data_IF_121245448497
#
_entry.id   IF_121245448497
#
_cell.length_a   1.000
_cell.length_b   1.000
_cell.length_c   1.000
_cell.angle_alpha   90.00
_cell.angle_beta   90.00
_cell.angle_gamma   90.00
#
_symmetry.space_group_name_H-M   'P 1'
#
loop_
_entity.id
_entity.type
_entity.pdbx_description
1 polymer ?
#
# COMPACT_ATOMS: atom_id res chain seq x y z
N UNK A 1 24.13 -42.35 26.89
CA UNK A 1 23.02 -42.15 26.55
C UNK A 1 21.84 -41.67 27.64
N UNK A 2 21.24 -40.60 27.56
CA UNK A 2 21.02 -39.20 28.10
C UNK A 2 19.41 -39.92 28.29
N UNK A 3 19.08 -40.37 29.41
CA UNK A 3 17.62 -40.93 29.80
C UNK A 3 16.84 -39.66 30.15
N UNK A 4 16.54 -38.71 29.19
CA UNK A 4 15.65 -37.46 29.24
C UNK A 4 14.28 -37.87 29.81
N UNK A 5 13.82 -37.57 31.28
CA UNK A 5 12.75 -37.84 31.99
C UNK A 5 12.01 -37.36 31.13
N UNK A 6 10.80 -38.53 31.17
CA UNK A 6 9.68 -38.48 30.30
C UNK A 6 8.62 -37.09 31.07
N UNK A 7 8.85 -36.81 32.02
CA UNK A 7 8.26 -35.40 31.97
C UNK A 7 8.99 -34.47 31.74
N UNK A 8 10.05 -33.75 31.30
CA UNK A 8 10.68 -32.92 30.53
C UNK A 8 10.28 -33.08 29.32
N UNK A 9 10.34 -33.92 28.33
CA UNK A 9 9.87 -34.19 27.07
C UNK A 9 8.59 -33.91 27.36
N UNK A 10 7.59 -34.33 27.85
CA UNK A 10 5.85 -33.79 27.73
C UNK A 10 5.89 -32.04 27.83
N UNK A 11 6.38 -31.45 29.17
CA UNK A 11 6.64 -30.06 28.79
C UNK A 11 7.53 -29.26 28.07
N UNK A 12 8.21 -29.71 27.53
CA UNK A 12 8.90 -29.31 26.06
C UNK A 12 7.80 -29.29 25.16
N UNK A 13 7.07 -30.64 24.74
CA UNK A 13 5.85 -30.56 23.47
C UNK A 13 4.81 -29.77 23.66
N UNK A 14 4.51 -29.46 25.50
CA UNK A 14 3.51 -28.38 25.31
C UNK A 14 4.03 -26.48 25.38
N UNK A 15 5.40 -26.40 25.15
CA UNK A 15 5.72 -25.25 25.02
C UNK A 15 5.88 -25.09 23.84
N UNK A 16 6.61 -26.11 23.01
CA UNK A 16 6.35 -26.18 21.22
C UNK A 16 5.14 -25.90 20.32
N UNK A 17 3.64 -26.59 21.26
CA UNK A 17 2.22 -26.75 21.04
C UNK A 17 2.27 -24.66 21.00
N UNK A 18 2.37 -24.16 22.47
CA UNK A 18 1.89 -22.94 22.97
C UNK A 18 2.83 -21.77 21.99
N UNK A 19 4.05 -22.36 21.93
CA UNK A 19 4.50 -21.12 20.59
C UNK A 19 4.35 -21.50 19.89
N UNK A 20 3.66 -22.25 18.75
CA UNK A 20 2.80 -22.62 17.68
C UNK A 20 1.71 -21.75 17.11
N UNK A 21 0.41 -21.98 18.50
CA UNK A 21 -0.37 -21.72 18.64
C UNK A 21 -0.43 -19.94 18.85
N UNK A 22 0.45 -19.45 19.77
CA UNK A 22 1.00 -18.11 20.13
C UNK A 22 1.41 -16.81 18.59
N UNK A 23 2.30 -17.89 17.91
CA UNK A 23 2.99 -17.75 16.42
C UNK A 23 1.11 -17.78 15.46
N UNK A 24 0.59 -18.62 15.57
CA UNK A 24 -0.45 -18.34 14.75
C UNK A 24 -1.47 -17.15 15.32
N UNK A 25 -1.64 -16.95 16.71
CA UNK A 25 -2.45 -15.82 16.89
C UNK A 25 -2.20 -14.42 16.40
N UNK A 26 -0.68 -14.38 16.10
CA UNK A 26 -0.62 -12.97 15.89
C UNK A 26 -1.56 -12.49 14.74
N UNK A 27 -2.92 -11.69 14.61
CA UNK A 27 -3.71 -11.37 13.49
C UNK A 27 -3.04 -10.50 12.80
N UNK A 28 -3.07 -10.60 11.37
CA UNK A 28 -2.79 -9.86 10.30
C UNK A 28 -3.62 -8.57 10.20
N UNK A 29 -4.94 -8.70 10.92
CA UNK A 29 -5.64 -7.67 10.51
C UNK A 29 -5.66 -6.72 11.93
N UNK A 30 -4.69 -6.83 13.01
CA UNK A 30 -4.42 -5.70 14.21
C UNK A 30 -4.92 -4.24 14.22
N UNK A 31 -4.57 -4.04 12.68
CA UNK A 31 -5.04 -2.37 12.43
C UNK A 31 -5.90 -1.88 11.53
N UNK A 32 -7.27 -3.40 11.20
CA UNK A 32 -8.08 -2.98 10.29
C UNK A 32 -9.40 -2.73 10.71
N UNK A 33 -10.14 -1.75 10.55
CA UNK A 33 -11.49 -1.62 11.09
C UNK A 33 -12.60 -2.37 9.93
N UNK A 34 -13.53 -2.52 10.60
CA UNK A 34 -14.84 -2.80 9.33
C UNK A 34 -15.01 -2.21 7.80
N UNK A 35 -14.97 -0.68 7.97
CA UNK A 35 -14.67 0.49 6.84
C UNK A 35 -13.45 0.03 5.68
N UNK A 36 -12.56 -0.47 6.53
CA UNK A 36 -11.18 -1.20 5.45
C UNK A 36 -11.57 -1.65 4.40
N UNK A 37 -12.25 -2.68 4.85
CA UNK A 37 -12.52 -4.13 3.88
C UNK A 37 -13.53 -3.48 2.44
N UNK A 38 -13.03 -3.31 1.61
CA UNK A 38 -13.46 -3.48 0.11
C UNK A 38 -15.03 -4.56 0.21
N UNK A 39 -16.17 -4.03 -0.32
CA UNK A 39 -18.09 -4.78 -0.29
C UNK A 39 -17.38 -5.71 -0.84
N UNK A 40 -16.40 -6.43 -1.22
CA UNK A 40 -16.09 -7.72 -1.93
C UNK A 40 -15.66 -8.54 -0.94
N UNK A 41 -15.08 -8.11 0.03
CA UNK A 41 -13.96 -9.54 1.16
C UNK A 41 -15.43 -9.83 1.69
N UNK A 42 -15.39 -11.18 1.86
CA UNK A 42 -16.47 -12.04 2.89
C UNK A 42 -16.20 -10.99 4.37
N UNK A 43 -17.65 -11.35 4.98
CA UNK A 43 -17.51 -11.37 6.45
C UNK A 43 -16.57 -11.77 7.33
N UNK A 44 -16.53 -13.33 6.61
CA UNK A 44 -15.69 -14.34 8.03
C UNK A 44 -14.69 -13.89 8.16
N UNK A 45 -13.85 -13.83 9.32
CA UNK A 45 -12.63 -13.86 10.28
C UNK A 45 -12.02 -14.25 8.96
N UNK A 46 -11.91 -15.73 9.08
CA UNK A 46 -10.93 -16.55 8.31
C UNK A 46 -10.65 -15.61 6.87
N UNK A 47 -11.03 -15.49 5.55
CA UNK A 47 -11.15 -14.79 4.68
C UNK A 47 -10.58 -13.09 5.14
N UNK A 48 -11.08 -12.75 5.95
CA UNK A 48 -10.34 -11.14 6.59
C UNK A 48 -9.14 -11.04 6.34
N UNK A 49 -9.10 -12.36 7.24
CA UNK A 49 -7.57 -12.29 8.14
C UNK A 49 -6.53 -13.15 6.94
N UNK A 50 -7.03 -13.84 6.28
CA UNK A 50 -5.92 -14.43 4.59
C UNK A 50 -5.71 -12.77 4.04
N UNK A 51 -7.15 -11.78 3.79
CA UNK A 51 -6.88 -10.54 3.01
C UNK A 51 -6.08 -9.81 3.76
N UNK A 52 -6.29 -9.35 4.95
CA UNK A 52 -5.26 -8.20 5.49
C UNK A 52 -3.72 -8.68 5.32
N UNK A 53 -3.07 -10.23 5.31
CA UNK A 53 -1.81 -10.51 5.45
C UNK A 53 -1.33 -10.80 3.90
N UNK A 54 -2.08 -10.21 3.02
CA UNK A 54 -1.55 -9.85 1.45
C UNK A 54 -0.73 -8.75 1.74
N UNK A 55 -1.28 -7.60 2.50
CA UNK A 55 -0.35 -6.33 2.48
C UNK A 55 0.64 -6.09 3.16
N UNK A 56 1.15 -7.44 4.08
CA UNK A 56 2.39 -7.39 4.71
C UNK A 56 3.63 -8.10 3.87
N UNK A 57 2.99 -8.48 2.44
CA UNK A 57 3.94 -8.85 1.70
C UNK A 57 5.08 -7.77 0.34
N UNK A 58 5.47 -7.04 1.04
CA UNK A 58 6.57 -6.26 0.64
C UNK A 58 7.63 -6.64 -0.45
N UNK A 59 7.91 -7.82 -0.11
CA UNK A 59 8.48 -8.61 -1.49
C UNK A 59 7.98 -8.89 -3.13
N UNK A 60 6.58 -9.21 -2.77
CA UNK A 60 5.55 -8.81 -4.16
C UNK A 60 6.12 -8.01 -4.95
N UNK A 61 5.50 -8.31 -6.15
CA UNK A 61 5.64 -6.97 -7.05
C UNK A 61 3.74 -6.48 -7.00
N UNK A 62 3.50 -5.47 -7.55
CA UNK A 62 1.95 -5.42 -7.42
C UNK A 62 1.34 -6.32 -8.40
N UNK A 63 1.81 -6.83 -9.92
CA UNK A 63 0.97 -7.91 -10.47
C UNK A 63 1.44 -9.54 -9.91
N UNK A 64 2.30 -9.80 -8.98
CA UNK A 64 2.36 -11.04 -8.33
C UNK A 64 1.41 -10.66 -7.09
N UNK A 65 1.15 -9.51 -6.51
CA UNK A 65 0.16 -9.35 -5.35
C UNK A 65 -1.21 -10.13 -5.70
N UNK A 66 -1.38 -9.00 -6.53
CA UNK A 66 -3.02 -9.06 -7.55
C UNK A 66 -3.47 -10.49 -8.04
N UNK A 67 -2.26 -11.47 -8.98
CA UNK A 67 -2.68 -12.90 -8.60
C UNK A 67 -2.57 -13.40 -7.48
N UNK A 68 -2.15 -13.03 -6.56
CA UNK A 68 -2.45 -14.17 -4.84
C UNK A 68 -3.72 -13.37 -4.60
N UNK A 69 -4.30 -12.43 -4.70
CA UNK A 69 -5.52 -11.75 -4.19
C UNK A 69 -6.45 -12.31 -4.99
N UNK A 70 -6.38 -12.75 -6.64
CA UNK A 70 -7.13 -13.43 -7.31
C UNK A 70 -7.20 -14.60 -7.39
N UNK A 71 -6.37 -15.93 -6.71
CA UNK A 71 -6.72 -17.18 -6.30
C UNK A 71 -6.68 -17.17 -5.30
N UNK A 72 -7.05 -16.16 -3.89
CA UNK A 72 -8.01 -15.71 -2.93
C UNK A 72 -9.18 -15.28 -3.33
N UNK A 73 -10.09 -14.30 -4.14
CA UNK A 73 -11.04 -14.10 -4.31
C UNK A 73 -12.01 -15.64 -5.17
N UNK A 74 -10.98 -16.45 -6.02
CA UNK A 74 -11.70 -17.30 -6.45
C UNK A 74 -11.85 -18.62 -5.50
N UNK A 75 -11.15 -18.94 -4.17
CA UNK A 75 -11.27 -19.38 -2.96
C UNK A 75 -12.34 -19.35 -2.43
N UNK A 76 -13.01 -17.97 -2.33
CA UNK A 76 -14.37 -17.58 -1.66
C UNK A 76 -15.18 -17.26 -2.42
N UNK A 77 -15.04 -17.25 -3.63
CA UNK A 77 -16.51 -17.18 -4.41
C UNK A 77 -16.73 -16.11 -5.40
N UNK A 78 -15.35 -14.65 -4.43
CA UNK A 78 -15.49 -13.08 -4.79
C UNK A 78 -14.71 -12.92 -6.25
N UNK A 79 -14.68 -13.39 -7.05
CA UNK A 79 -13.50 -13.44 -8.11
C UNK A 79 -13.86 -12.44 -9.05
N UNK A 80 -15.78 -12.56 -9.74
CA UNK A 80 -15.89 -11.42 -10.11
C UNK A 80 -16.32 -10.15 -9.42
N UNK A 81 -16.66 -10.22 -8.77
CA UNK A 81 -16.67 -8.60 -7.82
C UNK A 81 -15.06 -7.90 -7.53
N UNK A 82 -13.70 -9.11 -7.38
CA UNK A 82 -12.70 -8.51 -7.62
C UNK A 82 -12.08 -7.83 -8.69
N UNK A 83 -11.82 -8.98 -9.66
CA UNK A 83 -11.66 -8.51 -11.09
C UNK A 83 -12.40 -7.35 -11.73
N UNK A 84 -13.67 -7.37 -11.70
CA UNK A 84 -14.41 -5.43 -11.50
C UNK A 84 -13.67 -4.49 -10.78
N UNK A 85 -13.05 -4.71 -9.48
CA UNK A 85 -13.05 -3.65 -8.67
C UNK A 85 -11.53 -3.33 -9.03
N UNK A 86 -10.50 -4.17 -9.52
CA UNK A 86 -8.96 -4.17 -9.68
C UNK A 86 -9.02 -3.75 -11.35
N UNK A 87 -10.13 -3.19 -12.31
CA UNK A 87 -10.32 -2.76 -13.51
C UNK A 87 -10.87 -1.48 -13.15
N UNK A 88 -11.53 -0.99 -12.29
CA UNK A 88 -12.24 0.25 -12.01
C UNK A 88 -10.71 1.07 -11.40
N UNK A 89 -10.43 0.51 -10.76
CA UNK A 89 -9.22 1.00 -9.58
C UNK A 89 -8.28 0.80 -10.47
N UNK A 90 -7.20 0.65 -10.93
CA UNK A 90 -6.45 0.33 -12.46
C UNK A 90 -6.57 1.76 -13.35
N UNK A 91 -8.08 2.13 -13.40
CA UNK A 91 -8.40 2.71 -14.49
C UNK A 91 -7.99 4.05 -13.79
N UNK A 92 -9.14 4.31 -12.56
CA UNK A 92 -8.87 5.33 -11.81
C UNK A 92 -7.38 5.99 -11.82
N UNK A 93 -6.46 4.98 -11.22
CA UNK A 93 -4.98 5.17 -10.67
C UNK A 93 -4.12 5.54 -11.91
N UNK A 94 -4.22 5.40 -12.75
CA UNK A 94 -4.04 5.37 -14.16
C UNK A 94 -4.21 6.62 -14.52
N UNK A 95 -5.56 7.17 -14.20
CA UNK A 95 -6.11 8.75 -15.17
C UNK A 95 -5.49 10.07 -13.51
N UNK A 96 -5.75 9.18 -12.05
CA UNK A 96 -4.43 10.23 -11.44
C UNK A 96 -3.11 10.71 -11.92
N UNK A 97 -2.17 9.55 -11.84
CA UNK A 97 -1.30 9.75 -12.13
C UNK A 97 -0.96 10.52 -13.86
N UNK A 98 -1.85 10.48 -14.66
CA UNK A 98 -1.73 11.01 -16.17
C UNK A 98 -1.89 12.46 -15.55
N UNK A 99 -3.16 12.61 -15.04
CA UNK A 99 -3.12 13.85 -14.49
C UNK A 99 -2.04 14.75 -13.26
N UNK A 100 -1.71 14.14 -12.64
CA UNK A 100 -0.81 14.12 -11.75
C UNK A 100 0.84 14.74 -12.90
N UNK A 101 0.92 13.99 -13.80
CA UNK A 101 2.10 13.99 -14.89
C UNK A 101 1.97 15.29 -15.41
N UNK A 102 0.74 15.83 -16.07
CA UNK A 102 -0.15 17.03 -16.57
C UNK A 102 0.51 18.32 -15.49
N UNK A 103 -0.04 18.13 -14.44
CA UNK A 103 -0.01 19.41 -13.46
C UNK A 103 1.26 19.88 -12.94
N UNK A 104 2.81 18.49 -13.48
CA UNK A 104 4.05 18.36 -12.64
C UNK A 104 4.34 19.00 -13.79
N UNK A 105 4.22 18.92 -15.11
CA UNK A 105 4.60 19.96 -16.26
C UNK A 105 4.43 21.33 -16.26
N UNK A 106 3.32 21.52 -16.03
CA UNK A 106 2.82 22.79 -15.90
C UNK A 106 3.15 23.73 -14.53
N UNK A 107 3.86 23.05 -13.56
CA UNK A 107 4.02 23.81 -12.52
C UNK A 107 5.08 24.81 -12.37
N UNK A 108 5.25 25.48 -11.27
CA UNK A 108 6.53 26.65 -11.11
C UNK A 108 7.45 26.11 -10.31
N UNK A 109 7.48 24.77 -10.29
CA UNK A 109 8.75 24.08 -9.59
C UNK A 109 9.83 23.81 -10.03
N UNK A 110 10.87 23.51 -9.11
CA UNK A 110 12.23 23.45 -9.93
C UNK A 110 12.60 22.78 -10.52
N UNK A 111 13.18 22.75 -11.98
CA UNK A 111 13.41 21.93 -12.91
C UNK A 111 13.83 20.30 -12.29
N UNK A 112 14.81 20.27 -11.13
CA UNK A 112 15.32 19.37 -9.90
C UNK A 112 14.24 18.37 -9.87
N UNK A 113 13.45 19.39 -9.08
CA UNK A 113 11.83 18.51 -7.99
C UNK A 113 11.12 18.24 -9.52
N UNK A 114 10.89 18.75 -10.44
CA UNK A 114 9.94 18.13 -11.09
C UNK A 114 9.99 16.43 -12.12
N UNK A 115 11.49 16.78 -11.99
CA UNK A 115 12.02 15.74 -12.65
C UNK A 115 11.88 13.95 -11.78
N UNK A 116 12.80 14.88 -10.54
CA UNK A 116 12.07 13.93 -9.70
C UNK A 116 10.73 13.35 -8.82
N UNK A 117 9.54 14.47 -9.01
CA UNK A 117 7.87 13.67 -8.92
C UNK A 117 8.09 12.96 -10.38
N UNK A 118 8.83 13.22 -11.33
CA UNK A 118 8.30 12.07 -12.68
C UNK A 118 9.18 10.79 -11.88
N UNK A 119 10.23 10.43 -11.84
CA UNK A 119 10.92 9.59 -11.57
C UNK A 119 10.27 8.52 -10.22
N UNK A 120 9.39 9.38 -9.45
CA UNK A 120 8.69 8.76 -8.00
C UNK A 120 7.79 8.38 -8.63
N UNK A 121 6.68 8.85 -9.72
CA UNK A 121 5.69 8.73 -10.45
C UNK A 121 6.03 7.21 -11.35
N UNK A 122 6.83 7.16 -12.35
CA UNK A 122 7.06 6.23 -13.28
C UNK A 122 7.31 4.75 -12.08
N UNK A 123 8.32 5.13 -10.81
CA UNK A 123 8.71 4.15 -9.86
C UNK A 123 7.02 3.32 -9.28
N UNK A 124 6.14 4.12 -8.88
CA UNK A 124 5.29 3.75 -8.22
C UNK A 124 3.98 3.41 -9.12
N UNK A 125 4.14 3.33 -10.65
CA UNK A 125 3.25 3.33 -11.61
C UNK A 125 3.69 1.72 -12.52
N UNK A 126 5.19 1.67 -11.60
CA UNK A 126 5.85 0.73 -12.49
C UNK A 126 5.23 -0.84 -11.48
N UNK A 127 4.38 -2.15 -12.43
CA UNK A 127 3.75 -3.13 -11.36
C UNK A 127 4.36 -4.33 -11.80
N UNK A 128 5.98 -4.26 -12.19
CA UNK A 128 6.41 -5.44 -12.12
C UNK A 128 7.95 -5.44 -11.43
N UNK A 129 8.05 -4.28 -10.37
CA UNK A 129 9.12 -4.11 -9.73
C UNK A 129 8.28 -4.34 -8.25
N UNK A 130 9.18 -5.10 -7.47
CA UNK A 130 8.60 -5.48 -5.87
C UNK A 130 8.81 -4.48 -4.52
N UNK A 131 7.42 -3.90 -3.85
CA UNK A 131 7.34 -3.18 -3.67
C UNK A 131 8.51 -2.56 -2.75
N UNK A 132 8.76 -3.28 -2.00
CA UNK A 132 10.11 -2.98 -1.03
C UNK A 132 11.21 -2.25 -2.25
N UNK A 133 11.85 -2.52 -3.28
CA UNK A 133 12.46 -2.03 -4.07
C UNK A 133 12.62 -1.18 -4.57
N UNK A 134 10.70 -0.46 -4.73
CA UNK A 134 10.13 0.37 -5.33
C UNK A 134 10.58 1.62 -3.85
N UNK A 135 10.41 1.31 -2.95
CA UNK A 135 10.44 1.85 -1.40
C UNK A 135 12.13 2.52 -1.58
N UNK A 136 12.80 1.51 -1.86
CA UNK A 136 14.37 1.67 -1.33
C UNK A 136 14.76 2.32 -2.79
N UNK A 137 14.24 2.44 -4.01
CA UNK A 137 14.53 3.48 -5.01
C UNK A 137 14.16 4.65 -4.35
N UNK A 138 12.97 4.92 -3.89
CA UNK A 138 12.71 6.22 -3.55
C UNK A 138 13.18 6.94 -2.18
N UNK A 139 13.51 6.22 -1.22
CA UNK A 139 14.52 6.32 0.32
C UNK A 139 15.76 6.58 -0.31
N UNK A 140 16.32 6.17 -1.63
CA UNK A 140 17.80 6.61 -2.31
C UNK A 140 17.37 8.17 -2.97
N UNK A 141 16.07 8.24 -3.62
CA UNK A 141 15.70 9.49 -4.00
C UNK A 141 15.62 10.78 -3.25
N UNK A 142 14.96 10.54 -2.36
CA UNK A 142 15.18 11.69 -1.14
C UNK A 142 15.73 11.76 -0.33
N UNK A 143 17.21 10.93 -0.03
CA UNK A 143 18.22 10.52 0.68
C UNK A 143 19.40 11.53 -0.06
N UNK A 144 19.41 11.98 -1.59
CA UNK A 144 19.57 12.74 -2.55
C UNK A 144 19.46 13.98 -2.50
N UNK A 145 18.94 14.42 -1.83
CA UNK A 145 17.88 15.76 -1.77
C UNK A 145 18.58 16.77 -0.72
N UNK A 146 18.53 18.21 -0.56
CA UNK A 146 19.18 18.77 0.53
C UNK A 146 17.44 19.14 0.95
N UNK A 147 17.89 20.11 2.53
CA UNK A 147 16.22 20.32 2.78
C UNK A 147 15.39 20.66 1.98
N UNK A 148 15.93 21.80 1.24
CA UNK A 148 15.12 22.77 0.50
C UNK A 148 14.08 22.00 -0.39
N UNK A 149 14.93 20.96 -1.18
CA UNK A 149 14.52 20.13 -2.19
C UNK A 149 13.21 19.36 -1.59
N UNK A 150 14.02 18.89 -0.53
CA UNK A 150 12.65 18.01 0.35
C UNK A 150 11.59 18.63 0.19
N UNK A 151 11.82 19.98 1.33
CA UNK A 151 10.34 20.34 1.52
C UNK A 151 9.40 21.05 -0.10
N UNK A 152 9.87 21.26 -0.99
CA UNK A 152 9.24 21.48 -2.09
C UNK A 152 8.92 20.27 -2.98
N UNK A 153 9.69 19.57 -2.79
CA UNK A 153 8.84 17.64 -3.28
C UNK A 153 7.38 17.47 -2.70
N UNK A 154 7.83 17.77 -1.24
CA UNK A 154 6.69 17.25 -0.22
C UNK A 154 5.27 18.66 -0.65
N UNK A 155 6.08 19.30 -0.79
CA UNK A 155 4.47 20.40 -0.92
C UNK A 155 4.29 20.54 -2.44
N UNK A 156 4.70 20.35 -3.70
CA UNK A 156 4.51 20.00 -5.09
C UNK A 156 3.56 18.66 -4.83
N UNK A 157 4.13 18.05 -4.14
CA UNK A 157 3.69 15.96 -3.90
C UNK A 157 2.13 16.59 -3.81
N UNK A 158 2.25 16.93 -2.55
CA UNK A 158 0.70 16.91 -1.64
C UNK A 158 -0.68 17.76 -2.50
N UNK A 159 0.03 19.14 -3.01
CA UNK A 159 -0.71 19.73 -3.51
C UNK A 159 -1.28 19.20 -4.83
N UNK A 160 -0.23 18.64 -5.52
CA UNK A 160 -1.07 18.36 -7.07
C UNK A 160 -1.54 17.24 -7.08
N UNK A 161 -1.03 16.14 -5.92
CA UNK A 161 -1.65 15.02 -5.84
C UNK A 161 -3.31 15.02 -5.43
N UNK A 162 -3.22 15.83 -4.65
CA UNK A 162 -4.76 16.43 -4.20
C UNK A 162 -5.48 16.72 -5.38
N UNK A 163 -4.91 17.81 -6.48
CA UNK A 163 -5.57 18.29 -7.06
C UNK A 163 -6.15 17.43 -8.91
N UNK A 164 -5.12 16.57 -8.56
CA UNK A 164 -4.77 15.47 -9.48
C UNK A 164 -6.23 14.13 -9.27
N UNK A 165 -6.41 14.02 -8.02
CA UNK A 165 -7.29 13.31 -7.04
C UNK A 165 -9.06 14.09 -7.47
N UNK A 166 -9.00 15.06 -7.38
CA UNK A 166 -10.59 15.88 -7.11
C UNK A 166 -10.63 15.71 -9.11
N UNK A 167 -9.78 16.33 -9.94
CA UNK A 167 -9.74 16.03 -11.11
C UNK A 167 -10.23 14.39 -11.70
N UNK A 168 -9.55 13.61 -11.16
CA UNK A 168 -9.74 12.54 -11.58
C UNK A 168 -11.53 12.02 -11.29
N UNK A 169 -11.90 12.14 -10.02
CA UNK A 169 -13.23 12.37 -9.65
C UNK A 169 -13.92 12.36 -10.14
N UNK A 170 -14.05 13.99 -10.46
CA UNK A 170 -14.90 14.90 -11.37
C UNK A 170 -15.63 14.32 -12.77
N UNK A 171 -14.01 13.95 -13.04
CA UNK A 171 -13.97 12.95 -14.57
C UNK A 171 -14.77 11.75 -14.62
N UNK A 172 -14.46 10.70 -13.64
CA UNK A 172 -15.54 9.38 -14.02
C UNK A 172 -16.83 9.98 -13.16
N UNK A 173 -17.22 10.84 -12.58
CA UNK A 173 -18.52 10.95 -12.50
C UNK A 173 -19.71 11.93 -13.53
N UNK A 174 -18.91 12.39 -14.45
CA UNK A 174 -18.97 13.12 -15.21
C UNK A 174 -19.08 12.36 -16.48
N UNK A 175 -18.36 11.13 -17.06
CA UNK A 175 -18.16 9.87 -17.50
C UNK A 175 -19.40 8.69 -16.89
N UNK A 176 -20.64 8.79 -16.63
CA UNK A 176 -21.49 8.30 -16.42
C UNK A 176 -20.60 6.95 -15.33
N UNK A 177 -19.39 6.80 -14.76
CA UNK A 177 -19.26 5.99 -14.20
C UNK A 177 -19.66 6.49 -12.74
N UNK A 178 -20.54 5.85 -12.43
CA UNK A 178 -20.67 5.51 -10.77
C UNK A 178 -19.56 5.00 -9.79
N UNK A 179 -18.92 5.90 -9.10
CA UNK A 179 -18.48 5.05 -7.76
C UNK A 179 -19.04 5.23 -6.68
N UNK A 180 -19.50 3.78 -6.64
CA UNK A 180 -19.58 3.65 -5.11
C UNK A 180 -18.63 3.97 -4.34
N UNK A 181 -18.75 4.79 -3.34
CA UNK A 181 -17.66 5.42 -2.74
C UNK A 181 -16.54 4.53 -2.57
N UNK A 182 -15.85 4.47 -2.89
CA UNK A 182 -14.47 4.47 -2.54
C UNK A 182 -13.64 5.25 -1.73
N UNK A 183 -14.21 5.77 -0.92
CA UNK A 183 -13.64 6.25 0.32
C UNK A 183 -12.64 6.24 1.18
N UNK A 184 -12.08 4.97 0.92
CA UNK A 184 -10.86 4.59 1.67
C UNK A 184 -9.90 5.04 1.06
N UNK A 185 -9.07 5.92 0.19
CA UNK A 185 -7.58 6.63 0.10
C UNK A 185 -6.45 6.27 1.22
N UNK A 186 -6.37 4.78 1.15
CA UNK A 186 -5.19 4.32 2.28
C UNK A 186 -3.83 3.88 1.71
N UNK A 187 -3.81 4.03 0.36
CA UNK A 187 -2.56 4.08 -0.18
C UNK A 187 -2.27 5.27 -0.12
N UNK A 188 -2.68 6.45 -0.53
CA UNK A 188 -1.81 7.71 -0.17
C UNK A 188 -1.37 8.12 1.08
N UNK A 189 -2.39 7.60 1.77
CA UNK A 189 -2.27 8.16 3.26
C UNK A 189 -1.37 7.22 3.79
N UNK A 190 -0.83 5.99 3.24
CA UNK A 190 0.35 4.87 3.67
C UNK A 190 1.59 5.59 3.42
N UNK A 191 1.71 6.00 2.11
CA UNK A 191 2.60 7.08 1.50
C UNK A 191 2.77 8.55 2.29
N UNK A 192 1.67 8.98 2.54
CA UNK A 192 1.84 10.45 3.76
C UNK A 192 2.02 10.00 4.80
N UNK A 193 2.04 9.08 5.48
CA UNK A 193 2.61 8.49 6.91
C UNK A 193 4.29 8.38 6.91
N UNK A 194 4.55 7.44 5.48
CA UNK A 194 6.04 7.48 5.89
C UNK A 194 6.78 8.62 5.18
N UNK A 195 6.39 9.59 4.31
CA UNK A 195 7.20 11.15 4.25
C UNK A 195 7.15 11.86 5.47
N UNK A 196 5.93 11.58 6.17
CA UNK A 196 5.89 12.42 7.58
C UNK A 196 6.66 12.19 8.67
N UNK A 197 6.43 10.45 8.59
CA UNK A 197 7.55 9.73 10.06
C UNK A 197 9.17 10.26 9.56
N UNK A 198 9.43 10.63 8.33
CA UNK A 198 10.95 10.59 8.92
C UNK A 198 11.04 12.12 8.70
N UNK A 199 10.24 13.06 8.40
CA UNK A 199 10.06 14.70 8.97
C UNK A 199 10.09 14.71 10.62
N UNK A 200 9.20 14.00 11.32
CA UNK A 200 9.23 14.14 12.75
C UNK A 200 10.84 13.77 13.62
N UNK A 201 11.45 12.56 12.52
CA UNK A 201 12.92 12.04 13.29
C UNK A 201 13.64 13.54 13.42
N UNK A 202 13.82 14.30 12.45
CA UNK A 202 14.53 15.23 11.84
C UNK A 202 14.65 16.59 13.03
N UNK A 203 13.34 16.18 13.22
CA UNK A 203 12.59 17.61 14.32
C UNK A 203 13.28 17.49 15.57
N UNK A 204 13.23 16.48 16.12
CA UNK A 204 13.65 16.25 17.26
C UNK A 204 15.26 15.59 17.78
N UNK A 205 15.92 15.62 17.25
CA UNK A 205 17.38 15.72 17.06
C UNK A 205 18.07 17.48 17.16
N UNK A 206 17.40 18.24 17.00
CA UNK A 206 17.77 19.92 17.36
C UNK A 206 17.94 20.29 19.04
#
# INVERSE_FOLDING_TARGET
MIKMNEKYVKELILLLLFAMIYTSLESNCEFWIEDDFHPFVPKSEEAREEYCGFFKQMNLSRNELMDTIRKWASKYGVLEQFDNYVDEELRYENMVYDIFKDKVNSTCGSEKIKRTLFEITDLLTDRDIAQQTIQTKIDEIINNLNERERMELTQLWAILGEEAIIEAQDKMENGNSTREAVENTTQIDNFKSEIVKDNDKILISN
#
